data_IF_345285537725
#
_entry.id   IF_345285537725
#
_cell.length_a   1.000
_cell.length_b   1.000
_cell.length_c   1.000
_cell.angle_alpha   90.00
_cell.angle_beta   90.00
_cell.angle_gamma   90.00
#
_symmetry.space_group_name_H-M   'P 1'
#
loop_
_entity.id
_entity.type
_entity.pdbx_description
1 polymer ?
#
# COMPACT_ATOMS: atom_id res chain seq x y z
N UNK A 1 19.95 -8.10 1.47
CA UNK A 1 19.09 -7.51 2.83
C UNK A 1 20.66 -7.13 3.25
N UNK A 2 21.04 -5.55 3.65
CA UNK A 2 22.11 -5.44 4.78
C UNK A 2 21.59 -5.96 5.75
N UNK A 3 22.11 -6.41 6.86
CA UNK A 3 22.17 -6.53 8.27
C UNK A 3 22.45 -5.53 8.96
N UNK A 4 21.67 -4.97 10.00
CA UNK A 4 22.03 -4.37 11.11
C UNK A 4 23.53 -4.39 11.59
N UNK A 5 23.78 -5.63 11.99
CA UNK A 5 24.88 -5.95 12.62
C UNK A 5 26.23 -5.95 11.58
N UNK A 6 26.03 -6.29 10.25
CA UNK A 6 27.03 -5.60 9.24
C UNK A 6 27.56 -4.19 8.97
N UNK A 7 26.11 -3.52 9.14
CA UNK A 7 25.76 -2.14 9.01
C UNK A 7 26.73 -1.30 9.76
N UNK A 8 26.97 -2.15 10.99
CA UNK A 8 27.82 -1.72 12.41
C UNK A 8 29.37 -2.55 12.38
N UNK A 9 29.31 -3.10 11.46
CA UNK A 9 30.46 -4.06 11.33
C UNK A 9 30.78 -5.06 12.87
N UNK A 10 29.59 -5.09 13.39
CA UNK A 10 29.68 -5.54 14.70
C UNK A 10 29.15 -7.34 14.64
N UNK A 11 29.87 -8.26 15.08
CA UNK A 11 29.20 -9.63 15.23
C UNK A 11 27.62 -9.75 15.94
N UNK A 12 27.08 -10.55 15.72
CA UNK A 12 25.50 -10.86 16.22
C UNK A 12 25.92 -10.84 18.19
N UNK A 13 27.11 -11.45 18.71
CA UNK A 13 27.42 -11.63 20.04
C UNK A 13 27.91 -10.59 20.57
N UNK A 14 27.95 -9.55 20.04
CA UNK A 14 28.36 -7.89 20.47
C UNK A 14 27.95 -7.55 22.08
N UNK A 15 29.07 -6.94 22.91
CA UNK A 15 28.02 -6.84 24.17
C UNK A 15 27.87 -5.42 23.77
N UNK A 16 26.71 -4.26 24.63
CA UNK A 16 26.34 -2.80 24.68
C UNK A 16 27.57 -2.14 24.52
N UNK A 17 28.54 -2.26 24.98
CA UNK A 17 29.78 -1.68 25.58
C UNK A 17 30.14 -1.86 23.70
N UNK A 18 30.28 -2.34 23.14
CA UNK A 18 31.13 -3.13 21.63
C UNK A 18 29.98 -1.93 20.70
N UNK A 19 28.53 -2.38 20.68
CA UNK A 19 28.01 -1.65 19.98
C UNK A 19 27.98 -0.70 19.89
N UNK A 20 27.99 -0.16 21.15
CA UNK A 20 27.86 1.87 21.63
C UNK A 20 29.77 2.26 20.78
N UNK A 21 30.44 1.81 21.22
CA UNK A 21 31.69 1.71 20.52
C UNK A 21 31.56 2.15 18.94
N UNK A 22 31.07 0.88 18.26
CA UNK A 22 31.27 0.84 17.08
C UNK A 22 30.04 1.97 16.33
N UNK A 23 29.30 2.22 16.62
CA UNK A 23 28.43 3.22 16.41
C UNK A 23 29.64 4.14 16.75
N UNK A 24 29.90 5.10 17.37
CA UNK A 24 30.79 5.99 17.58
C UNK A 24 32.00 6.15 16.19
N UNK A 25 32.28 4.95 16.11
CA UNK A 25 33.41 4.86 15.21
C UNK A 25 33.18 5.29 13.91
N UNK A 26 31.87 4.71 13.69
CA UNK A 26 31.44 5.12 12.27
C UNK A 26 30.51 6.23 12.05
N UNK A 27 29.99 6.73 13.58
CA UNK A 27 29.57 8.36 13.12
C UNK A 27 30.29 9.08 13.01
N UNK A 28 31.35 9.00 13.31
CA UNK A 28 32.76 10.12 13.62
C UNK A 28 32.98 9.78 11.80
N UNK A 29 33.06 8.99 11.37
CA UNK A 29 33.90 8.55 9.69
C UNK A 29 32.93 8.72 8.72
N UNK A 30 31.44 8.87 8.71
CA UNK A 30 30.37 9.03 8.19
C UNK A 30 29.73 10.41 8.95
N UNK A 31 30.10 11.46 9.38
CA UNK A 31 29.37 12.09 9.83
C UNK A 31 29.04 13.37 8.48
N UNK A 32 27.96 13.82 8.44
CA UNK A 32 27.71 15.07 7.37
C UNK A 32 28.59 16.24 7.19
N UNK A 33 29.21 16.72 8.64
CA UNK A 33 30.16 17.92 8.87
C UNK A 33 31.46 17.83 7.96
N UNK A 34 31.65 16.14 8.00
CA UNK A 34 33.09 16.11 7.50
C UNK A 34 32.85 15.63 5.65
N UNK A 35 31.84 15.05 5.23
CA UNK A 35 31.62 14.69 3.93
C UNK A 35 30.29 15.39 3.25
N UNK A 36 30.26 16.06 2.51
CA UNK A 36 29.38 17.00 1.94
C UNK A 36 28.28 16.45 1.32
N UNK A 37 28.17 15.62 0.63
CA UNK A 37 27.29 15.22 -0.29
C UNK A 37 26.97 13.54 -0.25
N UNK A 38 27.69 12.38 -0.05
CA UNK A 38 27.07 11.12 -0.37
C UNK A 38 27.19 10.33 1.55
N UNK A 39 27.56 10.70 2.42
CA UNK A 39 27.21 10.14 3.78
C UNK A 39 26.19 10.31 4.08
N UNK A 40 24.97 11.16 4.17
CA UNK A 40 24.11 11.13 4.65
C UNK A 40 23.60 9.61 4.76
N UNK A 41 23.08 9.49 3.87
CA UNK A 41 22.28 7.84 3.48
C UNK A 41 22.87 6.52 4.52
N UNK A 42 24.44 6.65 4.43
CA UNK A 42 24.61 5.62 5.18
C UNK A 42 25.24 6.00 6.65
N UNK A 43 24.83 6.79 7.40
CA UNK A 43 24.36 8.03 8.72
C UNK A 43 23.08 7.41 9.13
N UNK A 44 22.69 8.07 8.73
CA UNK A 44 21.38 7.47 8.71
C UNK A 44 20.70 5.95 8.85
N UNK A 45 21.26 5.19 8.37
CA UNK A 45 21.32 4.02 8.33
C UNK A 45 21.92 2.92 9.59
N UNK A 46 23.26 3.82 9.65
CA UNK A 46 24.35 3.62 10.92
C UNK A 46 22.98 3.96 12.09
N UNK A 47 22.57 4.77 12.00
CA UNK A 47 21.79 5.85 13.42
C UNK A 47 20.56 4.59 13.44
N UNK A 48 19.90 4.38 12.41
CA UNK A 48 18.72 3.58 12.70
C UNK A 48 19.19 2.11 13.06
N UNK A 49 20.32 1.63 12.98
CA UNK A 49 20.44 -0.08 12.96
C UNK A 49 20.90 0.30 14.11
N UNK A 50 21.64 1.29 15.20
CA UNK A 50 21.99 1.43 16.44
C UNK A 50 20.70 1.72 17.31
N UNK A 51 19.50 2.76 16.72
CA UNK A 51 18.67 2.62 17.49
C UNK A 51 17.81 1.48 17.93
N UNK A 52 18.05 0.54 16.88
CA UNK A 52 16.97 -0.85 16.24
C UNK A 52 18.08 -1.40 17.79
N UNK A 53 19.54 -2.18 17.69
CA UNK A 53 19.99 -2.82 18.14
C UNK A 53 20.32 -2.13 19.77
N UNK A 54 19.68 -1.18 20.45
CA UNK A 54 19.99 -0.31 21.66
C UNK A 54 18.96 -1.12 22.16
N UNK A 55 17.83 -1.83 21.83
CA UNK A 55 16.85 -1.60 22.51
C UNK A 55 16.90 -3.54 22.87
N UNK A 56 16.73 -4.13 23.96
CA UNK A 56 17.07 -5.62 23.86
C UNK A 56 15.99 -6.10 23.51
N UNK A 57 15.01 -6.04 24.02
CA UNK A 57 13.73 -6.43 23.15
C UNK A 57 13.57 -6.03 21.42
N UNK A 58 14.29 -5.44 20.92
CA UNK A 58 14.33 -5.58 19.29
C UNK A 58 15.18 -6.42 18.75
N UNK A 59 16.55 -6.65 19.71
CA UNK A 59 17.65 -7.23 19.48
C UNK A 59 17.28 -8.35 19.31
N UNK A 60 16.57 -8.65 20.66
CA UNK A 60 16.28 -10.27 20.46
C UNK A 60 15.18 -10.75 19.41
N UNK A 61 14.39 -10.14 19.54
CA UNK A 61 13.34 -10.48 18.13
C UNK A 61 14.36 -10.78 16.65
N UNK A 62 14.90 -9.51 16.45
CA UNK A 62 15.71 -9.92 15.22
C UNK A 62 16.69 -11.18 15.13
N UNK A 63 17.53 -11.51 16.78
CA UNK A 63 18.40 -12.55 16.35
C UNK A 63 17.79 -13.74 16.53
N UNK A 64 16.45 -13.68 17.03
CA UNK A 64 15.46 -15.15 16.45
C UNK A 64 15.10 -14.98 15.12
N UNK A 65 15.03 -13.78 14.48
CA UNK A 65 14.73 -13.77 12.95
C UNK A 65 15.73 -14.25 12.15
N UNK A 66 16.93 -13.93 12.61
CA UNK A 66 17.98 -14.33 11.99
C UNK A 66 18.35 -15.82 12.18
N UNK A 67 18.23 -16.53 13.05
CA UNK A 67 17.94 -18.30 13.38
C UNK A 67 17.15 -18.66 12.97
N UNK A 68 15.73 -18.05 12.91
CA UNK A 68 15.07 -18.97 12.11
C UNK A 68 15.10 -18.44 10.34
N UNK A 69 15.74 -17.63 10.20
CA UNK A 69 16.39 -17.92 8.56
C UNK A 69 17.20 -18.46 8.64
N UNK A 70 18.12 -18.63 9.04
CA UNK A 70 19.10 -19.46 8.72
C UNK A 70 18.62 -21.23 8.92
N UNK A 71 18.23 -21.71 9.94
CA UNK A 71 17.53 -22.83 9.92
C UNK A 71 16.47 -23.29 9.17
N UNK A 72 15.71 -21.91 8.36
CA UNK A 72 14.94 -22.37 7.05
C UNK A 72 15.87 -22.46 5.69
N UNK A 73 17.01 -21.80 5.84
CA UNK A 73 18.10 -22.03 4.59
C UNK A 73 18.58 -23.05 4.76
N UNK A 74 19.15 -23.35 5.92
CA UNK A 74 19.80 -24.83 5.88
C UNK A 74 18.45 -25.92 5.63
N UNK A 75 17.18 -25.81 6.57
CA UNK A 75 16.23 -26.47 6.02
C UNK A 75 15.87 -26.58 4.60
N UNK A 76 16.21 -25.48 3.87
CA UNK A 76 16.04 -25.58 2.38
C UNK A 76 16.93 -26.66 1.48
N UNK A 77 18.13 -26.25 2.18
CA UNK A 77 19.52 -26.59 1.57
C UNK A 77 19.88 -28.27 1.96
N UNK A 78 18.91 -28.51 2.32
CA UNK A 78 18.83 -30.03 3.12
C UNK A 78 17.28 -30.52 2.51
N UNK A 79 16.98 -29.81 2.16
CA UNK A 79 15.18 -30.57 1.56
C UNK A 79 15.61 -30.84 0.01
N UNK A 80 15.20 -32.33 -0.22
CA UNK A 80 15.76 -32.97 -1.15
C UNK A 80 16.29 -32.19 -2.39
N UNK A 81 16.65 -32.72 -3.39
CA UNK A 81 17.16 -32.42 -4.83
C UNK A 81 15.36 -32.61 -5.58
N UNK A 82 14.57 -33.29 -5.02
CA UNK A 82 13.29 -33.39 -5.50
C UNK A 82 12.40 -31.46 -4.94
N UNK A 83 12.99 -31.08 -4.22
CA UNK A 83 12.08 -29.70 -3.49
C UNK A 83 12.87 -28.82 -4.19
N UNK A 84 14.18 -28.71 -4.28
CA UNK A 84 14.75 -27.81 -4.80
C UNK A 84 14.49 -27.67 -6.02
N UNK A 85 14.33 -28.62 -7.20
CA UNK A 85 13.61 -28.78 -8.39
C UNK A 85 12.29 -28.50 -8.69
N UNK A 86 11.59 -28.66 -7.56
CA UNK A 86 10.11 -28.31 -7.70
C UNK A 86 10.06 -26.50 -7.72
N UNK A 87 10.62 -26.28 -6.58
CA UNK A 87 10.66 -24.57 -6.18
C UNK A 87 11.17 -23.91 -7.30
N UNK A 88 12.26 -24.45 -8.09
CA UNK A 88 13.09 -23.85 -9.13
C UNK A 88 11.66 -23.77 -10.69
N UNK A 89 11.43 -25.04 -10.90
CA UNK A 89 9.96 -25.17 -12.15
C UNK A 89 8.98 -24.52 -11.57
N UNK A 90 8.23 -24.03 -9.89
CA UNK A 90 7.37 -23.47 -9.84
C UNK A 90 7.97 -21.84 -10.36
N UNK A 91 9.23 -20.98 -9.66
CA UNK A 91 9.77 -19.67 -9.94
C UNK A 91 9.64 -19.88 -11.54
N UNK A 92 10.26 -20.86 -12.04
CA UNK A 92 10.15 -20.66 -13.71
C UNK A 92 8.97 -20.95 -14.46
N UNK A 93 7.95 -21.34 -14.33
CA UNK A 93 6.75 -21.26 -14.58
C UNK A 93 5.44 -19.77 -14.48
N UNK A 94 5.89 -19.40 -12.95
CA UNK A 94 5.54 -17.86 -12.77
C UNK A 94 6.45 -16.78 -13.80
N UNK A 95 7.82 -17.28 -13.95
CA UNK A 95 8.41 -16.08 -14.58
C UNK A 95 7.96 -16.18 -16.48
N UNK A 96 8.06 -17.93 -16.91
CA UNK A 96 7.32 -17.96 -18.19
C UNK A 96 5.85 -17.40 -18.35
N UNK A 97 4.72 -17.59 -16.82
CA UNK A 97 3.70 -17.04 -16.87
C UNK A 97 3.99 -15.50 -17.40
N UNK A 98 4.72 -14.68 -16.92
CA UNK A 98 4.78 -13.51 -16.79
C UNK A 98 5.38 -13.06 -17.91
N UNK A 99 6.29 -13.69 -18.39
CA UNK A 99 7.11 -13.50 -19.72
C UNK A 99 5.79 -14.03 -20.87
N UNK A 100 4.49 -14.80 -20.53
CA UNK A 100 3.68 -14.90 -21.84
C UNK A 100 2.96 -14.22 -21.85
N UNK A 101 2.65 -13.50 -20.52
CA UNK A 101 1.50 -11.97 -20.25
C UNK A 101 2.07 -10.85 -20.76
N UNK A 102 3.83 -10.90 -20.85
CA UNK A 102 4.49 -9.68 -21.39
C UNK A 102 4.24 -10.22 -23.15
N UNK A 103 4.59 -11.46 -23.68
CA UNK A 103 4.83 -11.88 -25.06
C UNK A 103 3.18 -11.61 -25.43
N UNK A 104 2.11 -11.97 -25.16
CA UNK A 104 0.93 -11.70 -25.14
C UNK A 104 0.18 -10.18 -25.40
N UNK A 105 0.57 -9.55 -24.86
CA UNK A 105 0.99 -7.79 -24.92
C UNK A 105 1.58 -7.15 -26.26
N UNK A 106 2.69 -7.98 -26.99
CA UNK A 106 3.07 -7.37 -28.34
C UNK A 106 3.11 -7.86 -29.36
N UNK A 107 1.83 -7.96 -29.63
CA UNK A 107 1.02 -7.47 -31.17
C UNK A 107 -0.35 -6.49 -30.88
N UNK A 108 0.23 -4.94 -30.61
CA UNK A 108 -0.84 -4.28 -31.14
C UNK A 108 -0.04 -3.05 -32.19
N UNK A 109 -0.60 -3.09 -33.59
CA UNK A 109 -0.36 -2.62 -34.51
C UNK A 109 0.18 -0.96 -33.70
N UNK A 110 1.78 -0.72 -33.91
CA UNK A 110 2.59 0.56 -33.78
C UNK A 110 2.52 1.42 -34.86
N UNK A 111 1.16 2.49 -34.15
CA UNK A 111 0.81 3.81 -34.97
C UNK A 111 -0.37 4.41 -34.12
N UNK A 112 0.00 4.76 -32.94
CA UNK A 112 -0.34 5.80 -31.86
C UNK A 112 0.06 6.01 -30.33
N UNK A 113 1.43 5.97 -30.78
CA UNK A 113 1.98 6.34 -28.89
C UNK A 113 3.17 7.38 -29.04
N UNK A 114 2.92 8.50 -29.77
CA UNK A 114 3.41 9.52 -29.14
C UNK A 114 2.89 10.66 -28.38
N UNK A 115 3.21 10.36 -26.82
CA UNK A 115 3.25 11.08 -26.25
C UNK A 115 3.35 10.69 -24.62
N UNK A 116 4.59 10.24 -23.57
CA UNK A 116 4.92 9.70 -23.21
C UNK A 116 4.15 10.31 -21.89
N UNK A 117 3.69 9.60 -20.53
CA UNK A 117 3.56 10.12 -19.34
C UNK A 117 4.19 9.11 -18.78
N UNK A 118 5.08 9.72 -17.99
CA UNK A 118 5.55 8.36 -16.33
C UNK A 118 5.24 7.18 -16.01
N UNK A 119 6.13 6.19 -15.35
CA UNK A 119 4.88 5.01 -14.39
C UNK A 119 4.48 5.33 -13.12
N UNK A 120 3.29 5.22 -13.40
CA UNK A 120 2.08 5.09 -12.04
C UNK A 120 2.95 4.08 -11.24
N UNK A 121 3.99 5.07 -9.73
CA UNK A 121 3.98 5.05 -8.45
C UNK A 121 2.09 4.15 -8.01
N UNK A 122 2.91 2.31 -7.48
CA UNK A 122 1.33 1.49 -7.22
C UNK A 122 1.20 2.43 -5.79
N UNK A 123 -0.03 2.31 -4.95
CA UNK A 123 -0.25 3.16 -3.72
C UNK A 123 -0.34 2.08 -2.56
N UNK A 124 1.06 2.28 -2.10
CA UNK A 124 0.22 1.39 -0.71
C UNK A 124 -0.46 0.93 0.06
N UNK A 125 -0.93 -0.05 0.50
CA UNK A 125 -2.24 -1.18 0.73
C UNK A 125 -3.09 -0.06 1.90
N UNK A 126 -3.29 1.30 1.58
CA UNK A 126 -4.57 2.01 2.27
C UNK A 126 -5.34 2.30 1.28
N UNK A 127 -5.00 2.50 -0.09
CA UNK A 127 -6.59 2.25 -1.17
C UNK A 127 -7.63 1.90 -1.72
N UNK A 128 -8.06 1.06 -0.74
CA UNK A 128 -8.89 -0.39 -1.15
C UNK A 128 -10.46 0.48 -0.44
N UNK A 129 -10.76 1.54 -0.84
CA UNK A 129 -11.79 2.14 -0.46
C UNK A 129 -12.75 1.93 -1.28
N UNK A 130 -12.24 1.97 -2.69
CA UNK A 130 -13.17 1.59 -3.81
C UNK A 130 -13.52 0.45 -4.43
N UNK A 131 -13.53 -0.24 -3.91
CA UNK A 131 -13.76 -1.59 -4.23
C UNK A 131 -14.89 -2.35 -4.17
N UNK A 132 -15.42 -2.15 -2.90
CA UNK A 132 -16.56 -2.90 -2.07
C UNK A 132 -17.02 -1.58 -1.47
N UNK A 133 -17.71 -1.29 -2.46
CA UNK A 133 -19.09 -0.44 -2.01
C UNK A 133 -20.63 -0.69 -2.29
N UNK A 134 -21.84 -0.44 -1.71
CA UNK A 134 -22.93 -0.94 -2.14
C UNK A 134 -23.40 0.29 -1.42
N UNK A 135 -24.82 0.78 -2.37
CA UNK A 135 -26.21 1.50 -1.89
C UNK A 135 -27.30 0.56 -1.50
N UNK A 136 -27.69 0.99 -0.77
CA UNK A 136 -28.93 0.73 0.04
C UNK A 136 -29.86 1.95 -0.29
N UNK A 137 -31.29 1.94 -0.27
CA UNK A 137 -32.07 2.77 -0.04
C UNK A 137 -33.31 1.84 1.09
N UNK A 138 -34.00 2.60 1.28
CA UNK A 138 -35.44 2.41 2.14
C UNK A 138 -36.38 3.46 2.06
N UNK A 139 -37.56 3.00 2.72
CA UNK A 139 -38.64 3.93 2.33
C UNK A 139 -39.04 5.04 3.89
N UNK A 140 -38.59 6.44 3.00
CA UNK A 140 -38.78 7.69 3.87
C UNK A 140 -39.62 7.62 5.21
N UNK A 141 -40.43 6.74 5.35
CA UNK A 141 -41.55 6.77 6.69
C UNK A 141 -40.47 5.39 7.57
N UNK A 142 -39.30 5.59 7.47
CA UNK A 142 -38.91 4.65 8.83
C UNK A 142 -37.42 5.57 8.57
N UNK A 143 -37.36 5.90 9.92
CA UNK A 143 -36.10 6.86 10.44
C UNK A 143 -35.19 6.02 11.05
N UNK A 144 -34.37 5.44 10.16
CA UNK A 144 -33.03 4.39 10.40
C UNK A 144 -32.26 5.37 10.98
N UNK A 145 -31.10 5.08 11.08
CA UNK A 145 -30.13 6.03 11.97
C UNK A 145 -28.67 4.99 11.46
N UNK A 146 -27.03 5.79 11.94
CA UNK A 146 -26.40 5.10 11.13
C UNK A 146 -25.72 3.73 11.98
N UNK A 147 -26.15 3.58 13.23
CA UNK A 147 -26.37 2.90 13.75
C UNK A 147 -27.14 1.26 13.71
N UNK A 148 -28.24 1.62 13.68
CA UNK A 148 -29.07 0.25 13.15
C UNK A 148 -28.51 0.08 11.84
N UNK A 149 -28.02 0.81 10.67
CA UNK A 149 -27.50 0.85 9.50
C UNK A 149 -25.83 0.00 10.13
N UNK A 150 -25.41 0.36 10.54
CA UNK A 150 -24.51 -0.67 10.81
C UNK A 150 -24.76 -1.85 11.55
N UNK A 151 -25.69 -2.08 12.30
CA UNK A 151 -26.01 -3.36 12.78
C UNK A 151 -26.30 -4.55 12.13
N UNK A 152 -27.35 -3.96 10.89
CA UNK A 152 -27.91 -4.70 10.05
C UNK A 152 -26.88 -5.08 8.89
N UNK A 153 -26.22 -4.44 8.97
CA UNK A 153 -25.12 -4.25 7.81
C UNK A 153 -23.84 -5.37 8.19
N UNK A 154 -23.47 -5.43 9.22
CA UNK A 154 -22.39 -6.10 9.84
C UNK A 154 -22.79 -7.50 9.90
N UNK A 155 -23.91 -8.08 10.07
CA UNK A 155 -24.08 -9.56 9.50
C UNK A 155 -23.17 -9.98 8.42
N UNK A 156 -23.46 -8.86 7.49
CA UNK A 156 -22.66 -9.24 6.07
C UNK A 156 -20.98 -9.56 6.08
N UNK A 157 -20.66 -8.34 7.18
CA UNK A 157 -19.30 -8.49 7.59
C UNK A 157 -18.80 -7.03 7.82
N UNK A 158 -17.42 -6.94 8.01
CA UNK A 158 -16.95 -6.05 8.56
C UNK A 158 -16.72 -4.62 8.25
N UNK A 159 -17.16 -3.55 8.25
CA UNK A 159 -17.52 -2.10 7.64
C UNK A 159 -17.10 -1.03 7.83
N UNK A 160 -16.06 -0.65 6.83
CA UNK A 160 -15.78 0.33 7.14
C UNK A 160 -15.99 1.84 7.18
N UNK A 161 -16.91 2.38 6.22
CA UNK A 161 -17.96 3.42 6.20
C UNK A 161 -19.05 3.08 5.89
N UNK A 162 -20.01 4.56 6.47
CA UNK A 162 -20.98 4.16 6.02
C UNK A 162 -21.58 6.25 5.88
N UNK A 163 -22.01 6.20 4.79
CA UNK A 163 -22.38 7.91 4.12
C UNK A 163 -23.88 7.86 4.16
N UNK A 164 -24.42 8.19 4.53
CA UNK A 164 -25.86 8.40 4.94
C UNK A 164 -26.57 9.45 4.39
N UNK A 165 -27.46 9.42 3.76
CA UNK A 165 -28.02 10.96 3.18
C UNK A 165 -29.90 10.81 2.59
N UNK A 166 -30.76 11.32 3.48
CA UNK A 166 -32.38 10.97 3.77
C UNK A 166 -32.52 9.61 3.52
N UNK A 167 -33.32 9.23 2.52
CA UNK A 167 -33.60 7.30 2.52
C UNK A 167 -32.66 6.95 2.13
N UNK A 168 -31.31 7.23 1.59
CA UNK A 168 -30.07 6.43 0.87
C UNK A 168 -29.37 6.53 2.15
N UNK A 169 -28.23 5.19 1.76
CA UNK A 169 -27.01 5.03 2.59
C UNK A 169 -26.13 4.83 1.42
N UNK A 170 -24.59 4.73 1.27
CA UNK A 170 -23.70 4.36 0.84
C UNK A 170 -22.81 3.58 2.04
N UNK A 171 -22.25 2.26 1.69
CA UNK A 171 -21.62 1.31 2.74
C UNK A 171 -20.59 0.74 2.33
N UNK A 172 -19.03 1.13 2.71
CA UNK A 172 -18.37 0.34 2.54
C UNK A 172 -18.02 -0.45 3.16
N UNK A 173 -17.64 -1.57 2.51
CA UNK A 173 -17.08 -2.96 3.24
C UNK A 173 -15.18 -2.91 3.19
N UNK A 174 -15.09 -3.94 4.09
CA UNK A 174 -13.39 -4.22 4.03
C UNK A 174 -13.26 -5.13 3.48
N UNK A 175 -14.35 -5.94 2.90
CA UNK A 175 -13.91 -7.30 1.63
C UNK A 175 -15.07 -6.62 0.77
N UNK A 176 -14.26 -8.05 -0.47
CA UNK A 176 -15.66 -8.19 -1.68
C UNK A 176 -16.74 -9.44 -0.91
N UNK A 177 -16.39 -10.24 -0.39
CA UNK A 177 -17.55 -11.25 0.05
C UNK A 177 -18.66 -11.05 0.40
N UNK A 178 -18.46 -9.80 1.61
CA UNK A 178 -19.11 -8.89 2.41
C UNK A 178 -20.21 -8.14 1.51
N UNK A 179 -19.77 -7.20 0.61
CA UNK A 179 -20.10 -6.60 -0.14
C UNK A 179 -21.59 -7.27 -1.49
N UNK A 180 -20.78 -8.55 -1.78
CA UNK A 180 -21.29 -9.59 -2.44
C UNK A 180 -22.32 -10.64 -1.83
N UNK A 181 -22.54 -10.61 -0.56
CA UNK A 181 -23.04 -10.85 0.29
C UNK A 181 -24.55 -10.70 0.28
N UNK A 182 -24.30 -8.96 0.72
CA UNK A 182 -25.38 -7.76 1.36
C UNK A 182 -26.36 -7.39 -0.45
N UNK A 183 -25.66 -7.77 -1.73
CA UNK A 183 -26.29 -7.78 -2.99
C UNK A 183 -27.12 -8.84 -2.99
N UNK A 184 -27.01 -10.01 -3.08
CA UNK A 184 -27.27 -11.57 -3.41
C UNK A 184 -28.33 -11.54 -2.47
N UNK A 185 -28.40 -10.97 -0.89
CA UNK A 185 -29.12 -11.34 0.00
C UNK A 185 -29.48 -10.30 0.63
N UNK A 186 -30.01 -9.16 -0.18
CA UNK A 186 -30.64 -7.81 1.20
C UNK A 186 -31.59 -8.21 1.81
N UNK A 187 -31.35 -7.38 2.70
CA UNK A 187 -32.57 -7.24 3.77
C UNK A 187 -34.35 -7.00 3.54
N UNK A 188 -34.62 -7.86 3.62
CA UNK A 188 -36.13 -7.48 2.98
C UNK A 188 -36.91 -6.32 3.47
N UNK A 189 -35.90 -4.83 4.09
CA UNK A 189 -36.74 -3.91 3.80
C UNK A 189 -35.59 -2.71 3.08
N UNK A 190 -34.58 -3.25 2.60
CA UNK A 190 -33.49 -2.26 1.50
C UNK A 190 -33.19 -3.00 0.45
N UNK A 191 -33.85 -1.93 -0.63
CA UNK A 191 -33.26 -2.07 -1.70
C UNK A 191 -31.53 -2.14 -2.18
N UNK A 192 -30.74 -3.00 -2.34
CA UNK A 192 -29.29 -2.45 -2.09
C UNK A 192 -28.71 -3.08 -3.67
N UNK A 193 -28.02 -2.30 -4.16
CA UNK A 193 -27.28 -2.01 -5.41
C UNK A 193 -25.68 -1.87 -5.27
N UNK A 194 -25.15 -2.29 -6.42
CA UNK A 194 -23.75 -2.21 -6.44
C UNK A 194 -23.48 -0.78 -7.15
N UNK A 195 -22.43 0.10 -6.58
CA UNK A 195 -22.31 1.23 -7.14
C UNK A 195 -21.29 1.34 -8.44
N UNK A 196 -22.10 1.66 -9.50
CA UNK A 196 -21.38 1.77 -11.32
C UNK A 196 -19.92 2.61 -10.45
N UNK A 197 -18.83 2.11 -11.34
CA UNK A 197 -17.05 2.36 -11.25
C UNK A 197 -17.05 3.59 -11.47
N UNK A 198 -17.85 4.26 -12.16
CA UNK A 198 -17.34 5.65 -12.40
C UNK A 198 -18.34 6.61 -11.71
N UNK A 199 -19.03 6.19 -10.86
CA UNK A 199 -19.58 7.33 -9.94
C UNK A 199 -18.72 7.00 -8.60
N UNK A 200 -18.20 5.65 -8.14
CA UNK A 200 -17.00 5.00 -7.40
C UNK A 200 -16.09 6.15 -7.39
N UNK A 201 -15.76 6.39 -8.72
CA UNK A 201 -14.32 7.44 -8.87
C UNK A 201 -14.61 9.11 -8.70
N UNK A 202 -15.88 9.08 -8.86
CA UNK A 202 -16.19 10.61 -8.69
C UNK A 202 -16.39 11.03 -6.74
N UNK A 203 -16.61 9.50 -6.48
CA UNK A 203 -16.76 9.97 -4.85
C UNK A 203 -15.26 9.66 -4.38
N UNK A 204 -14.43 8.88 -4.92
CA UNK A 204 -13.06 8.81 -4.27
C UNK A 204 -12.27 10.45 -4.58
N UNK A 205 -12.79 10.72 -5.75
CA UNK A 205 -12.16 12.16 -6.63
C UNK A 205 -12.33 12.97 -5.67
N UNK A 206 -13.93 13.18 -5.59
CA UNK A 206 -14.57 14.52 -4.25
C UNK A 206 -13.95 14.10 -3.09
N UNK A 207 -13.68 12.91 -2.50
CA UNK A 207 -13.12 12.68 -1.05
C UNK A 207 -11.54 13.02 -1.15
N UNK A 208 -10.94 12.86 -2.20
CA UNK A 208 -9.65 13.29 -2.03
C UNK A 208 -9.11 14.71 -2.48
N UNK A 209 -9.95 15.77 -3.26
CA UNK A 209 -10.14 17.22 -3.68
C UNK A 209 -10.55 17.75 -1.96
N UNK A 210 -11.39 16.97 -1.41
CA UNK A 210 -12.08 17.65 -0.09
C UNK A 210 -10.79 17.05 1.15
N UNK A 211 -10.12 16.21 0.92
CA UNK A 211 -8.97 16.29 2.06
C UNK A 211 -8.10 16.93 1.87
N UNK A 212 -7.67 17.07 0.32
CA UNK A 212 -6.24 18.38 -0.28
C UNK A 212 -7.07 19.54 0.68
N UNK A 213 -7.92 19.75 -0.03
CA UNK A 213 -8.49 21.35 1.03
C UNK A 213 -8.30 21.51 1.92
N UNK A 214 -8.27 20.73 3.07
CA UNK A 214 -8.17 20.25 4.80
C UNK A 214 -6.97 20.46 4.86
N UNK A 215 -5.88 19.96 3.99
CA UNK A 215 -4.62 19.65 4.40
C UNK A 215 -3.88 21.23 3.73
N UNK A 216 -4.45 21.71 2.93
CA UNK A 216 -3.50 23.13 1.93
C UNK A 216 -4.96 24.36 2.26
N UNK A 217 -4.66 25.00 2.96
CA UNK A 217 -5.30 26.13 2.29
C UNK A 217 -5.14 26.95 0.94
N UNK A 218 -6.40 26.00 -0.14
CA UNK A 218 -6.74 26.86 -1.36
C UNK A 218 -7.80 26.28 -1.45
N UNK A 219 -8.80 27.38 -2.28
CA UNK A 219 -10.25 27.39 -2.22
C UNK A 219 -10.49 26.40 -3.37
N UNK A 220 -11.74 25.50 -3.22
CA UNK A 220 -12.41 24.58 -4.26
C UNK A 220 -12.11 25.33 -5.97
N UNK A 221 -12.43 26.77 -5.96
CA UNK A 221 -12.13 27.01 -7.39
C UNK A 221 -10.32 27.33 -7.76
N UNK A 222 -9.79 27.54 -6.86
CA UNK A 222 -8.43 27.86 -7.02
C UNK A 222 -7.37 26.33 -7.99
N UNK A 223 -7.99 25.01 -7.09
CA UNK A 223 -7.54 24.16 -7.56
C UNK A 223 -8.29 23.63 -8.93
N UNK A 224 -9.29 24.40 -9.22
CA UNK A 224 -10.26 23.84 -10.26
C UNK A 224 -8.89 24.73 -11.32
N UNK A 225 -9.10 25.75 -10.99
CA UNK A 225 -8.14 26.82 -11.96
C UNK A 225 -7.14 26.66 -12.23
N UNK A 226 -5.68 25.91 -11.52
CA UNK A 226 -4.93 25.44 -11.90
C UNK A 226 -4.56 24.48 -12.59
N UNK A 227 -5.76 23.46 -12.44
CA UNK A 227 -5.88 22.42 -13.17
C UNK A 227 -6.61 22.44 -14.58
N UNK A 228 -7.12 23.44 -14.60
CA UNK A 228 -7.38 24.02 -16.04
C UNK A 228 -6.18 24.62 -16.66
N UNK A 229 -5.32 25.41 -16.22
CA UNK A 229 -4.28 25.83 -16.58
C UNK A 229 -2.99 24.87 -17.14
N UNK A 230 -3.27 23.77 -15.78
CA UNK A 230 -2.35 22.78 -16.27
C UNK A 230 -2.87 21.82 -18.08
N UNK A 231 -3.95 22.02 -17.77
CA UNK A 231 -4.71 21.28 -19.08
C UNK A 231 -4.74 22.16 -20.23
N UNK A 232 -4.85 23.35 -20.16
CA UNK A 232 -4.86 24.33 -21.68
C UNK A 232 -3.37 24.02 -21.76
N UNK A 233 -2.02 24.41 -21.28
CA UNK A 233 -0.76 24.22 -21.40
C UNK A 233 -0.36 22.84 -21.83
N UNK A 234 -1.21 21.64 -21.67
CA UNK A 234 -0.97 20.65 -22.08
C UNK A 234 -1.50 20.39 -23.76
N UNK A 235 -1.89 21.11 -24.18
CA UNK A 235 -3.19 21.40 -25.22
C UNK A 235 -2.43 22.08 -25.92
N UNK A 236 -1.67 23.57 -25.73
CA UNK A 236 -0.54 24.13 -26.50
C UNK A 236 0.81 23.47 -27.23
N UNK A 237 1.53 22.72 -25.84
CA UNK A 237 1.97 21.52 -26.22
C UNK A 237 1.84 20.89 -27.20
N UNK A 238 0.74 20.54 -27.50
CA UNK A 238 0.38 19.45 -28.97
C UNK A 238 0.08 19.74 -30.12
N UNK A 239 0.63 21.01 -30.42
CA UNK A 239 0.65 21.75 -31.85
C UNK A 239 1.71 22.06 -32.14
#
# INVERSE_FOLDING_TARGET
>A
MENYYDLLGVKPDCTEKQLKKAYKEKALKHHPDKTQSTSSDLFQAIQKAYEFLKNPENRNTYNAALIANEEREKRLSSASSRVKKFREELLKKEKEAKDSLLNKNYNIPAKRYANEEKPEEYPSSTDFLGSYIIKAKWDESRGYTESILRSIFEEYGPIAKIDMKKSKAIIHFCSEGSSQRAISTPPNEFQVSRLKQHKIWNLTKKQKIDEEIKVGFESKSDLVAKRMKILQEKLKSRH
#
